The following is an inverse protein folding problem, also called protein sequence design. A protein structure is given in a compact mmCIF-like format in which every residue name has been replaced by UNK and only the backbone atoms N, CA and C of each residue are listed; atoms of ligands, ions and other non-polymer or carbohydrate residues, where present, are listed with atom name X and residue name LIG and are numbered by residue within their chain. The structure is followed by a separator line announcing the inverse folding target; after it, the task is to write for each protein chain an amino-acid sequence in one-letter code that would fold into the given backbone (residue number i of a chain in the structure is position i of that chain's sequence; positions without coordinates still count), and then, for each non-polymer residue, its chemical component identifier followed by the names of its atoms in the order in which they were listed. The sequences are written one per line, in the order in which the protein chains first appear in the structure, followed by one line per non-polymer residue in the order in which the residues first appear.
data_IF_405036218574
#
_entry.id   IF_405036218574
#
_cell.length_a   1.000
_cell.length_b   1.000
_cell.length_c   1.000
_cell.angle_alpha   90.00
_cell.angle_beta   90.00
_cell.angle_gamma   90.00
#
_symmetry.space_group_name_H-M   'P 1'
#
loop_
_entity.id
_entity.type
_entity.pdbx_description
1 polymer ?
#
# COMPACT_ATOMS: atom_id res chain seq x y z
N UNK A 1 -7.33 -17.18 22.13
CA UNK A 1 -8.44 -16.97 23.16
C UNK A 1 -9.70 -17.74 23.20
N UNK A 2 -10.24 -17.78 24.32
CA UNK A 2 -11.96 -18.58 24.30
C UNK A 2 -11.92 -17.61 23.50
N UNK A 3 -13.10 -17.63 22.70
CA UNK A 3 -13.88 -16.80 22.05
C UNK A 3 -15.47 -17.16 22.48
N UNK A 4 -16.19 -16.04 22.85
CA UNK A 4 -17.33 -16.17 23.72
C UNK A 4 -18.30 -16.20 22.29
N UNK A 5 -17.89 -16.83 20.98
CA UNK A 5 -18.87 -16.48 20.24
C UNK A 5 -18.81 -17.65 19.30
N UNK A 6 -19.56 -18.73 18.60
CA UNK A 6 -18.92 -19.26 17.88
C UNK A 6 -18.12 -19.34 15.95
N UNK A 7 -16.82 -19.58 16.44
CA UNK A 7 -16.34 -19.00 14.86
C UNK A 7 -16.34 -19.78 13.96
N UNK A 8 -16.50 -18.92 12.76
CA UNK A 8 -16.94 -19.08 11.46
C UNK A 8 -15.72 -18.60 10.46
N UNK A 9 -15.99 -18.80 9.11
CA UNK A 9 -14.94 -18.64 8.12
C UNK A 9 -13.40 -18.43 8.51
N UNK A 10 -12.83 -17.38 8.15
CA UNK A 10 -11.10 -17.46 8.21
C UNK A 10 -11.08 -17.32 9.95
N UNK A 11 -11.57 -16.96 11.16
CA UNK A 11 -11.50 -17.40 11.98
C UNK A 11 -11.46 -18.92 12.47
N UNK A 12 -12.49 -19.82 11.73
CA UNK A 12 -12.93 -21.48 12.32
C UNK A 12 -11.37 -21.36 11.73
N UNK A 13 -11.11 -21.83 10.40
CA UNK A 13 -10.06 -22.05 9.55
C UNK A 13 -8.74 -22.36 10.22
N UNK A 14 -8.42 -20.74 10.81
CA UNK A 14 -7.23 -20.17 11.49
C UNK A 14 -7.07 -21.04 12.74
N UNK A 15 -8.53 -21.24 13.59
CA UNK A 15 -8.56 -22.07 15.03
C UNK A 15 -7.92 -23.61 14.42
N UNK A 16 -9.06 -24.29 13.49
CA UNK A 16 -8.31 -25.43 13.39
C UNK A 16 -7.26 -25.48 12.66
N UNK A 17 -6.41 -24.81 12.40
CA UNK A 17 -4.63 -24.99 12.09
C UNK A 17 -4.38 -25.27 13.39
N UNK A 18 -4.46 -23.97 14.45
CA UNK A 18 -4.10 -23.73 15.71
C UNK A 18 -4.42 -25.57 15.99
N UNK A 19 -5.07 -26.02 16.44
CA UNK A 19 -5.19 -27.49 16.98
C UNK A 19 -4.53 -28.60 16.45
N UNK A 20 -4.27 -28.55 14.93
CA UNK A 20 -3.41 -29.29 13.83
C UNK A 20 -1.89 -29.07 14.57
N UNK A 21 -1.91 -28.04 15.01
CA UNK A 21 0.01 -27.83 15.30
C UNK A 21 0.61 -27.44 13.59
N UNK A 22 0.07 -26.66 13.10
CA UNK A 22 0.19 -26.70 11.85
C UNK A 22 -0.08 -24.42 11.39
N UNK A 23 0.49 -23.51 12.37
CA UNK A 23 0.21 -22.79 12.02
C UNK A 23 1.24 -22.19 10.75
N UNK A 24 0.15 -20.93 10.02
CA UNK A 24 0.86 -20.44 8.93
C UNK A 24 1.71 -19.50 9.45
N UNK A 25 3.20 -19.75 8.95
CA UNK A 25 4.32 -18.79 9.39
C UNK A 25 4.88 -17.92 7.88
N UNK A 26 5.18 -16.60 9.40
CA UNK A 26 5.21 -15.55 8.53
C UNK A 26 6.71 -15.08 8.76
N UNK A 27 7.82 -14.77 7.62
CA UNK A 27 8.55 -14.07 7.62
C UNK A 27 8.42 -12.58 7.70
N UNK A 28 8.79 -11.80 8.72
CA UNK A 28 8.34 -10.63 8.77
C UNK A 28 9.61 -9.39 8.32
N UNK A 29 9.46 -8.06 6.95
CA UNK A 29 10.97 -7.47 7.04
C UNK A 29 10.32 -6.07 7.39
N UNK A 30 11.22 -5.80 8.49
CA UNK A 30 11.22 -4.59 8.76
C UNK A 30 9.78 -4.74 10.35
N UNK A 31 10.49 -3.58 11.04
CA UNK A 31 9.80 -3.45 12.47
C UNK A 31 9.66 -2.16 13.05
N UNK A 32 9.57 -0.87 11.57
CA UNK A 32 8.80 0.06 11.83
C UNK A 32 7.28 0.31 12.80
N UNK A 33 6.78 1.23 12.46
CA UNK A 33 5.58 1.46 12.86
C UNK A 33 4.22 0.37 12.66
N UNK A 34 4.61 0.35 11.04
CA UNK A 34 3.72 -0.75 10.74
C UNK A 34 3.85 -2.43 10.90
N UNK A 35 4.99 -2.66 10.98
CA UNK A 35 5.45 -3.68 11.10
C UNK A 35 5.46 -4.12 12.38
N UNK A 36 5.32 -3.57 13.61
CA UNK A 36 5.56 -3.51 15.20
C UNK A 36 4.20 -3.97 14.99
N UNK A 37 3.06 -3.63 14.21
CA UNK A 37 1.64 -3.32 14.02
C UNK A 37 1.06 -4.76 13.82
N UNK A 38 1.59 -5.49 12.89
CA UNK A 38 1.76 -6.39 12.54
C UNK A 38 2.02 -7.68 13.00
N UNK A 39 2.99 -7.60 13.86
CA UNK A 39 3.65 -8.56 14.68
C UNK A 39 3.00 -8.81 15.83
N UNK A 40 2.36 -7.28 16.34
CA UNK A 40 1.49 -7.54 17.34
C UNK A 40 0.41 -8.28 17.63
N UNK A 41 -0.46 -7.46 16.00
CA UNK A 41 -1.71 -8.24 15.79
C UNK A 41 -1.71 -9.83 15.38
N UNK A 42 -0.91 -10.37 15.10
CA UNK A 42 -0.20 -12.03 14.72
C UNK A 42 -0.16 -12.37 16.11
N UNK A 43 0.77 -11.84 17.10
CA UNK A 43 0.95 -12.31 18.06
C UNK A 43 -0.77 -12.52 19.53
N UNK A 44 -1.84 -12.11 18.57
CA UNK A 44 -3.43 -11.96 18.85
C UNK A 44 -4.73 -13.20 18.45
N UNK A 45 -3.69 -13.77 17.45
CA UNK A 45 -4.19 -14.55 16.53
C UNK A 45 -3.89 -16.26 16.96
N UNK A 46 -4.99 -17.13 16.23
CA UNK A 46 -4.75 -18.28 16.32
C UNK A 46 -4.08 -18.70 15.14
N UNK A 47 -3.85 -19.62 14.62
CA UNK A 47 -3.28 -20.28 13.44
C UNK A 47 -2.28 -19.71 12.50
N UNK A 48 -1.47 -18.59 13.26
CA UNK A 48 -0.44 -18.24 12.60
C UNK A 48 0.63 -17.07 13.65
N UNK A 49 1.66 -17.71 12.61
CA UNK A 49 2.53 -16.91 13.74
C UNK A 49 4.06 -16.19 12.78
N UNK A 50 4.79 -15.30 14.02
CA UNK A 50 5.97 -15.23 12.46
C UNK A 50 7.08 -16.04 13.35
N UNK A 51 7.36 -16.44 12.26
CA UNK A 51 8.77 -17.33 11.79
C UNK A 51 10.20 -16.80 11.83
N UNK A 52 10.21 -15.72 11.45
CA UNK A 52 11.31 -15.00 10.99
C UNK A 52 10.90 -13.49 11.05
N UNK A 53 12.23 -12.51 11.59
CA UNK A 53 12.23 -11.49 11.14
C UNK A 53 13.49 -11.07 10.88
N UNK A 54 13.58 -9.95 9.97
CA UNK A 54 15.24 -9.36 9.60
C UNK A 54 14.46 -7.55 9.99
N UNK A 55 15.84 -7.49 11.12
CA UNK A 55 15.56 -6.36 10.81
C UNK A 55 17.15 -5.65 11.69
N UNK A 56 17.32 -4.70 10.88
CA UNK A 56 18.75 -3.72 11.35
C UNK A 56 19.20 -3.51 12.28
N UNK A 57 18.11 -3.08 12.61
CA UNK A 57 18.45 -1.66 14.40
C UNK A 57 18.15 -2.73 15.47
N UNK A 58 19.64 -2.61 16.09
CA UNK A 58 19.54 -2.92 16.96
C UNK A 58 18.60 -2.59 18.09
N UNK A 59 17.73 -3.64 18.97
CA UNK A 59 16.80 -3.40 20.22
C UNK A 59 15.26 -3.37 19.95
N UNK A 60 15.05 -3.65 18.27
CA UNK A 60 13.68 -2.83 17.72
C UNK A 60 12.54 -4.59 17.69
N UNK A 61 13.49 -5.51 17.37
CA UNK A 61 12.86 -6.66 17.73
C UNK A 61 12.33 -6.49 19.15
N UNK A 62 13.38 -6.70 20.49
CA UNK A 62 13.01 -6.60 21.53
C UNK A 62 11.86 -5.98 22.02
N UNK A 63 12.02 -4.66 21.53
CA UNK A 63 11.04 -3.94 22.05
C UNK A 63 9.37 -4.48 20.96
N UNK A 64 9.30 -4.65 20.26
CA UNK A 64 8.15 -4.78 19.51
C UNK A 64 7.18 -6.11 20.09
N UNK A 65 8.60 -6.98 20.70
CA UNK A 65 8.39 -8.24 21.52
C UNK A 65 7.51 -8.03 23.05
N UNK A 66 8.15 -6.83 23.61
CA UNK A 66 8.07 -6.31 24.74
C UNK A 66 6.87 -5.68 24.50
N UNK A 67 5.95 -5.12 23.68
CA UNK A 67 4.94 -4.10 22.98
C UNK A 67 3.46 -5.38 22.74
N UNK A 68 4.09 -6.49 22.01
CA UNK A 68 3.02 -7.64 21.59
C UNK A 68 3.05 -8.98 22.76
N UNK A 69 3.75 -8.88 24.03
CA UNK A 69 3.81 -10.28 24.67
C UNK A 69 4.51 -9.81 25.89
N UNK A 70 4.37 -8.43 26.13
CA UNK A 70 4.72 -7.81 27.60
C UNK A 70 6.45 -7.69 28.09
N UNK A 71 7.27 -9.11 27.61
CA UNK A 71 8.43 -9.63 27.30
C UNK A 71 9.36 -10.02 25.94
N UNK A 72 10.44 -10.01 26.39
CA UNK A 72 11.29 -10.73 25.00
C UNK A 72 12.00 -11.57 24.72
N UNK A 73 10.94 -12.94 26.16
CA UNK A 73 11.67 -14.07 25.49
C UNK A 73 11.05 -15.04 24.96
N UNK A 74 9.98 -14.21 24.10
CA UNK A 74 9.66 -15.16 22.79
C UNK A 74 10.51 -14.50 21.56
N UNK A 75 11.61 -13.72 21.66
CA UNK A 75 12.40 -13.89 20.59
C UNK A 75 14.17 -14.46 20.71
N UNK A 76 14.64 -14.98 19.90
CA UNK A 76 15.88 -15.33 19.69
C UNK A 76 16.91 -14.37 18.72
N UNK A 77 18.29 -14.41 18.71
CA UNK A 77 18.60 -14.26 17.55
C UNK A 77 19.47 -15.37 16.61
N UNK A 78 19.40 -15.79 15.39
CA UNK A 78 19.69 -16.35 14.36
C UNK A 78 20.51 -16.23 13.16
N UNK A 79 21.61 -16.91 13.35
CA UNK A 79 22.88 -16.70 12.05
C UNK A 79 22.89 -18.02 11.07
N UNK A 80 21.87 -18.84 11.17
CA UNK A 80 21.91 -19.91 10.98
C UNK A 80 20.68 -20.48 10.21
N UNK A 81 20.62 -21.23 9.27
CA UNK A 81 18.86 -22.16 9.13
C UNK A 81 18.50 -22.99 10.45
N UNK A 82 19.70 -24.07 11.15
CA UNK A 82 19.46 -24.67 11.91
C UNK A 82 19.10 -23.62 13.35
N UNK A 83 20.06 -22.72 13.74
CA UNK A 83 19.94 -21.98 14.74
C UNK A 83 17.83 -21.52 14.60
N UNK A 84 17.70 -21.21 13.48
CA UNK A 84 16.43 -20.59 13.49
C UNK A 84 15.08 -21.55 13.29
N UNK A 85 15.40 -22.63 12.33
CA UNK A 85 15.01 -23.50 12.94
C UNK A 85 14.68 -24.08 14.45
N UNK A 86 15.51 -24.26 14.95
CA UNK A 86 15.81 -24.71 16.58
C UNK A 86 14.70 -23.03 17.65
N UNK A 87 14.83 -22.32 17.13
CA UNK A 87 14.27 -21.33 18.29
C UNK A 87 12.47 -21.43 17.39
N UNK A 88 12.26 -21.50 16.11
CA UNK A 88 10.78 -21.73 16.18
C UNK A 88 10.24 -23.05 16.08
N UNK A 89 11.12 -24.19 16.42
CA UNK A 89 10.84 -25.73 16.97
C UNK A 89 10.25 -25.18 18.40
N UNK A 90 10.95 -24.34 19.01
CA UNK A 90 10.76 -24.38 20.38
C UNK A 90 9.88 -22.82 20.83
N UNK A 91 8.88 -22.54 20.01
CA UNK A 91 7.88 -21.57 19.62
C UNK A 91 8.34 -20.12 19.84
N UNK A 92 9.47 -19.97 19.74
CA UNK A 92 10.53 -18.54 19.17
C UNK A 92 10.53 -18.05 18.20
N UNK A 93 10.85 -16.79 17.75
CA UNK A 93 10.84 -16.21 16.74
C UNK A 93 12.38 -15.93 16.19
N UNK A 94 12.81 -16.47 15.35
CA UNK A 94 14.28 -16.11 14.80
C UNK A 94 14.31 -14.70 14.06
N UNK A 95 15.19 -13.98 15.00
CA UNK A 95 15.29 -12.38 14.43
C UNK A 95 17.16 -12.38 13.80
N UNK A 96 16.67 -12.14 12.91
CA UNK A 96 18.77 -12.62 11.99
C UNK A 96 18.56 -10.84 11.12
N UNK A 97 19.51 -10.26 11.25
CA UNK A 97 20.40 -9.40 10.29
C UNK A 97 20.88 -9.51 8.74
N UNK A 98 20.41 -10.92 9.21
CA UNK A 98 20.69 -11.42 7.34
C UNK A 98 19.38 -11.76 6.21
N UNK A 99 19.14 -11.03 5.30
CA UNK A 99 18.27 -10.80 4.76
C UNK A 99 17.65 -12.43 3.84
N UNK A 100 18.48 -13.02 3.41
CA UNK A 100 18.01 -14.36 2.63
C UNK A 100 17.85 -14.88 3.85
N UNK A 101 18.69 -15.40 4.52
CA UNK A 101 18.02 -16.06 6.02
C UNK A 101 16.68 -16.13 6.14
N UNK A 102 16.33 -14.65 6.32
CA UNK A 102 14.72 -14.73 6.98
C UNK A 102 13.98 -14.88 5.66
N UNK A 103 14.10 -14.76 4.58
CA UNK A 103 12.84 -14.42 3.12
C UNK A 103 12.77 -16.06 2.89
N UNK A 104 14.11 -16.89 2.68
CA UNK A 104 14.08 -18.30 2.27
C UNK A 104 14.09 -19.29 3.03
N UNK A 105 13.54 -18.92 4.42
CA UNK A 105 13.52 -19.99 5.33
C UNK A 105 12.77 -21.05 4.89
N UNK A 106 13.49 -22.58 4.74
CA UNK A 106 11.98 -23.47 4.85
C UNK A 106 10.97 -23.71 5.56
N UNK A 107 10.84 -23.33 6.80
CA UNK A 107 9.62 -23.47 7.66
C UNK A 107 8.94 -21.85 7.65
N UNK A 108 9.30 -21.33 6.41
CA UNK A 108 7.94 -19.84 6.21
C UNK A 108 7.51 -19.82 4.90
N UNK A 109 6.17 -19.97 5.09
CA UNK A 109 5.11 -19.93 3.94
C UNK A 109 4.94 -18.32 3.56
N UNK A 110 4.91 -17.81 3.79
CA UNK A 110 4.51 -16.04 3.01
C UNK A 110 5.71 -14.98 3.85
N UNK A 111 5.94 -14.29 3.16
CA UNK A 111 7.05 -12.73 3.69
C UNK A 111 6.37 -11.26 3.57
N UNK A 112 6.26 -10.93 4.81
CA UNK A 112 5.56 -9.27 4.94
C UNK A 112 6.53 -8.69 4.07
N UNK A 113 6.75 -7.69 3.61
CA UNK A 113 7.15 -6.41 3.09
C UNK A 113 6.98 -5.07 4.27
N UNK A 114 7.46 -4.83 5.22
CA UNK A 114 6.79 -3.77 5.81
C UNK A 114 7.62 -2.46 5.85
N UNK A 115 8.65 -2.43 5.24
CA UNK A 115 9.76 -1.52 5.53
C UNK A 115 9.19 -0.10 4.67
N UNK A 116 8.58 0.08 3.83
CA UNK A 116 8.03 1.41 3.13
C UNK A 116 9.40 2.06 2.59
N UNK A 117 10.19 1.35 1.70
CA UNK A 117 11.11 1.86 0.95
C UNK A 117 10.89 1.66 -0.40
N UNK A 118 10.92 2.16 -1.35
CA UNK A 118 10.88 1.19 -2.69
C UNK A 118 12.18 0.70 -3.13
N UNK A 119 13.37 1.00 -3.01
CA UNK A 119 14.69 0.48 -3.45
C UNK A 119 14.65 -1.29 -2.50
N UNK A 120 14.65 -0.68 -0.88
CA UNK A 120 14.25 -2.40 -0.02
C UNK A 120 13.42 -3.59 -0.63
N UNK A 121 12.13 -2.68 -0.94
CA UNK A 121 10.69 -3.77 -1.47
C UNK A 121 11.20 -4.21 -2.49
N UNK A 122 12.16 -3.60 -3.67
CA UNK A 122 12.12 -3.72 -5.01
C UNK A 122 13.62 -5.27 -4.67
N UNK A 123 14.46 -5.28 -3.82
CA UNK A 123 15.44 -6.62 -3.13
C UNK A 123 14.80 -7.47 -2.61
N UNK A 124 13.81 -7.32 -1.43
CA UNK A 124 13.27 -7.53 -0.90
C UNK A 124 11.91 -8.87 -1.61
N UNK A 125 11.50 -8.18 -2.55
CA UNK A 125 10.21 -9.21 -3.22
C UNK A 125 10.93 -10.00 -4.37
N UNK A 126 11.89 -9.55 -5.07
CA UNK A 126 12.58 -9.96 -5.61
C UNK A 126 13.18 -11.73 -5.50
N UNK A 127 13.47 -11.36 -4.38
CA UNK A 127 14.38 -12.65 -3.42
C UNK A 127 13.66 -13.43 -3.20
N UNK A 128 12.71 -12.66 -2.44
CA UNK A 128 10.89 -13.58 -1.95
C UNK A 128 10.68 -14.50 -2.81
N UNK A 129 10.32 -14.10 -4.63
CA UNK A 129 9.83 -14.94 -5.40
C UNK A 129 10.81 -15.37 -5.67
N UNK A 130 12.18 -15.38 -5.84
CA UNK A 130 13.36 -16.51 -6.19
C UNK A 130 13.28 -17.68 -5.16
N UNK A 131 13.25 -17.29 -3.75
CA UNK A 131 13.06 -18.16 -2.66
C UNK A 131 11.96 -19.18 -2.90
N UNK A 132 10.72 -18.95 -3.81
CA UNK A 132 9.42 -19.79 -3.81
C UNK A 132 8.04 -19.27 -2.71
N UNK A 133 8.69 -17.81 -2.16
CA UNK A 133 8.16 -18.03 -0.92
C UNK A 133 6.64 -17.21 -1.27
N UNK A 134 5.38 -16.64 -1.14
CA UNK A 134 4.48 -15.79 -1.59
C UNK A 134 4.75 -14.70 -0.63
N UNK A 135 4.20 -13.67 -1.59
CA UNK A 135 4.88 -11.82 -0.99
C UNK A 135 3.41 -11.44 -0.77
N UNK A 136 3.63 -10.64 0.32
CA UNK A 136 2.58 -9.64 0.97
C UNK A 136 3.38 -8.16 0.88
N UNK A 137 2.56 -7.22 -0.18
CA UNK A 137 3.46 -6.37 -0.11
C UNK A 137 3.11 -5.09 0.67
N UNK A 138 3.30 -4.22 1.56
CA UNK A 138 2.77 -3.10 2.57
C UNK A 138 3.13 -1.85 2.01
N UNK A 139 4.58 -2.25 1.16
CA UNK A 139 5.21 -1.30 0.48
C UNK A 139 4.45 -0.30 -0.36
N UNK A 140 3.29 0.13 -0.59
CA UNK A 140 3.12 0.57 -1.96
C UNK A 140 3.59 1.48 -2.61
N UNK A 141 4.48 1.79 -2.20
CA UNK A 141 5.32 3.01 -3.07
C UNK A 141 6.37 2.31 -3.98
N UNK A 142 6.58 1.01 -3.66
CA UNK A 142 7.33 -0.01 -4.45
C UNK A 142 6.53 -0.60 -5.54
N UNK A 143 4.98 -0.83 -5.34
CA UNK A 143 3.90 -1.64 -5.70
C UNK A 143 3.84 -0.49 -7.25
N UNK A 144 3.78 0.67 -6.65
CA UNK A 144 3.28 1.69 -8.39
C UNK A 144 4.73 1.62 -8.51
N UNK A 145 5.18 1.35 -8.69
CA UNK A 145 6.65 1.51 -9.47
C UNK A 145 6.73 0.64 -10.37
N UNK A 146 6.80 -0.81 -9.86
CA UNK A 146 7.33 -1.75 -10.41
C UNK A 146 6.37 -3.62 -9.77
N UNK A 147 5.12 -2.87 -9.36
CA UNK A 147 3.98 -3.58 -9.19
C UNK A 147 4.02 -5.34 -10.13
N UNK A 148 3.55 -4.72 -11.31
CA UNK A 148 3.11 -5.42 -12.27
C UNK A 148 4.64 -6.36 -12.60
N UNK A 149 5.69 -5.70 -12.81
CA UNK A 149 6.75 -7.05 -12.79
C UNK A 149 7.04 -8.00 -11.93
N UNK A 150 6.84 -7.40 -10.36
CA UNK A 150 6.69 -8.29 -9.37
C UNK A 150 5.96 -9.54 -9.33
N UNK A 151 4.50 -9.13 -9.92
CA UNK A 151 3.35 -9.94 -10.20
C UNK A 151 3.91 -11.01 -11.39
N UNK A 152 4.41 -10.68 -12.62
CA UNK A 152 4.78 -11.58 -13.58
C UNK A 152 5.25 -12.19 -13.24
N UNK A 153 6.90 -12.10 -12.34
CA UNK A 153 7.68 -12.43 -11.62
C UNK A 153 7.08 -13.75 -10.90
N UNK A 154 6.70 -13.71 -9.92
CA UNK A 154 5.02 -14.24 -8.98
C UNK A 154 4.65 -15.61 -10.10
N UNK A 155 4.20 -15.28 -11.02
CA UNK A 155 3.25 -15.88 -11.56
C UNK A 155 4.27 -17.41 -12.11
N UNK A 156 5.45 -16.69 -12.97
CA UNK A 156 6.12 -17.45 -13.21
C UNK A 156 6.93 -18.61 -12.32
N UNK A 157 6.87 -18.33 -11.36
CA UNK A 157 7.58 -18.78 -9.83
C UNK A 157 6.60 -19.30 -9.17
N UNK A 158 5.32 -19.58 -10.00
CA UNK A 158 4.11 -20.24 -9.01
C UNK A 158 3.93 -19.77 -7.90
N UNK A 159 4.67 -18.54 -7.30
CA UNK A 159 4.12 -17.91 -5.81
C UNK A 159 2.87 -16.56 -6.20
N UNK A 160 2.26 -16.02 -4.83
CA UNK A 160 1.02 -15.56 -5.22
C UNK A 160 1.73 -13.70 -4.34
N UNK A 161 1.88 -13.13 -5.51
CA UNK A 161 1.70 -12.10 -5.25
C UNK A 161 0.72 -10.75 -5.07
N UNK A 162 0.42 -9.94 -3.98
CA UNK A 162 -0.19 -8.95 -3.37
C UNK A 162 -0.13 -8.46 -2.63
N UNK A 163 -0.91 -7.32 -2.58
CA UNK A 163 -0.86 -5.66 -1.99
C UNK A 163 -1.37 -6.77 -0.16
N UNK A 164 -1.24 -6.03 0.91
CA UNK A 164 -1.53 -6.43 2.34
C UNK A 164 -3.36 -5.93 2.66
N UNK A 165 -4.49 -6.31 3.29
CA UNK A 165 -5.46 -5.74 3.46
C UNK A 165 -4.93 -4.74 4.67
N UNK A 166 -6.25 -3.92 4.51
CA UNK A 166 -6.35 -3.31 5.84
C UNK A 166 -5.54 -1.30 5.61
N UNK A 167 -4.69 -1.83 4.47
CA UNK A 167 -4.41 -0.14 3.95
C UNK A 167 -5.77 0.31 2.65
N UNK A 168 -5.58 1.88 2.51
CA UNK A 168 -6.52 2.31 1.85
C UNK A 168 -6.87 1.66 0.10
N UNK A 169 -6.06 1.38 -0.19
CA UNK A 169 -6.06 0.61 -1.67
C UNK A 169 -6.79 -0.47 -1.20
N UNK A 170 -6.60 -1.23 -0.36
CA UNK A 170 -6.85 -2.53 -0.48
C UNK A 170 -8.34 -2.59 0.25
N UNK A 171 -8.77 -1.90 1.25
CA UNK A 171 -9.66 -1.84 1.38
C UNK A 171 -10.61 -1.07 0.72
N UNK A 172 -10.68 -0.23 -0.20
CA UNK A 172 -11.16 0.18 -1.16
C UNK A 172 -11.61 -1.05 -2.46
N UNK A 173 -10.54 -1.66 -2.04
CA UNK A 173 -10.67 -3.10 -3.35
C UNK A 173 -12.22 -3.88 -2.63
N UNK A 174 -11.90 -4.06 -1.69
CA UNK A 174 -12.76 -5.38 -1.21
C UNK A 174 -14.39 -4.66 -1.62
N UNK A 175 -14.62 -3.22 -1.14
CA UNK A 175 -15.99 -2.47 -1.82
C UNK A 175 -16.07 -2.64 -3.05
N UNK A 176 -14.69 -2.44 -4.21
CA UNK A 176 -14.84 -2.56 -5.60
C UNK A 176 -15.58 -3.82 -6.06
N UNK A 177 -14.84 -5.04 -4.93
CA UNK A 177 -15.28 -6.53 -5.29
C UNK A 177 -16.64 -6.67 -5.21
N UNK A 178 -16.95 -6.49 -4.17
CA UNK A 178 -18.49 -6.42 -3.62
C UNK A 178 -19.60 -5.67 -4.60
N UNK A 179 -19.76 -4.72 -4.84
CA UNK A 179 -20.42 -3.61 -5.44
C UNK A 179 -20.10 -4.33 -7.40
N UNK A 180 -19.45 -4.80 -7.44
CA UNK A 180 -19.09 -5.81 -9.09
C UNK A 180 -19.65 -6.33 -9.12
N UNK A 181 -19.36 -7.42 -8.11
CA UNK A 181 -20.44 -8.51 -8.06
C UNK A 181 -21.73 -8.80 -8.06
N UNK A 182 -22.45 -7.24 -7.72
CA UNK A 182 -23.69 -7.17 -7.62
C UNK A 182 -23.83 -6.33 -8.69
N UNK A 183 -23.29 -6.54 -9.62
CA UNK A 183 -23.34 -6.06 -11.27
C UNK A 183 -23.77 -4.41 -11.44
N UNK A 184 -23.01 -3.76 -10.71
CA UNK A 184 -22.67 -1.90 -10.46
C UNK A 184 -21.74 -1.57 -11.09
N UNK A 185 -22.05 -0.71 -12.12
CA UNK A 185 -21.07 0.48 -12.30
C UNK A 185 -20.31 1.41 -11.51
N UNK A 186 -18.63 1.27 -11.85
CA UNK A 186 -17.95 1.85 -10.36
C UNK A 186 -17.62 3.28 -11.45
N UNK A 187 -17.88 4.26 -10.65
CA UNK A 187 -17.99 5.90 -11.27
C UNK A 187 -16.61 6.42 -10.65
N UNK A 188 -16.45 6.29 -9.56
CA UNK A 188 -15.40 6.94 -8.83
C UNK A 188 -15.39 5.93 -7.52
N UNK A 189 -13.58 5.77 -7.36
CA UNK A 189 -13.38 5.07 -5.72
C UNK A 189 -12.24 5.84 -5.36
N UNK A 190 -12.10 5.86 -3.92
CA UNK A 190 -11.20 6.16 -3.22
C UNK A 190 -11.18 6.64 -1.94
N UNK A 191 -10.58 7.36 -1.30
CA UNK A 191 -10.37 8.14 0.26
C UNK A 191 -10.76 9.06 0.81
N UNK A 192 -11.13 8.95 2.38
CA UNK A 192 -11.23 10.48 2.61
C UNK A 192 -9.41 10.68 3.05
N UNK A 193 -8.86 11.98 2.89
CA UNK A 193 -8.18 12.93 3.33
C UNK A 193 -7.44 13.17 4.71
N UNK A 194 -7.08 12.91 5.52
CA UNK A 194 -7.46 13.35 7.41
C UNK A 194 -6.79 14.78 7.10
N UNK A 195 -5.27 14.78 7.16
CA UNK A 195 -4.35 16.08 7.39
C UNK A 195 -5.39 17.13 6.35
N UNK A 196 -4.90 18.48 6.56
CA UNK A 196 -5.01 19.52 5.87
C UNK A 196 -3.84 19.07 4.69
N UNK A 197 -4.41 19.95 3.43
CA UNK A 197 -3.43 19.34 2.77
C UNK A 197 -2.52 20.56 2.27
N UNK A 198 -0.88 20.37 2.22
CA UNK A 198 -0.05 21.27 1.99
C UNK A 198 1.20 20.89 1.09
N UNK A 199 0.72 21.34 0.22
CA UNK A 199 1.70 20.59 -0.74
C UNK A 199 3.40 20.92 -1.02
N UNK A 200 3.49 22.47 0.08
CA UNK A 200 4.93 22.71 0.70
C UNK A 200 5.36 22.00 1.88
N UNK A 201 4.80 21.59 2.33
CA UNK A 201 4.68 20.85 3.80
C UNK A 201 6.74 20.27 3.93
N UNK A 202 7.15 20.66 4.77
CA UNK A 202 8.82 19.78 4.85
C UNK A 202 8.89 19.40 6.26
N UNK A 203 9.99 18.32 6.52
CA UNK A 203 10.02 18.49 7.64
C UNK A 203 10.04 19.09 8.93
N UNK A 204 10.77 20.55 8.90
CA UNK A 204 10.87 21.55 9.48
C UNK A 204 9.65 22.13 10.10
N UNK A 205 8.70 21.97 9.40
CA UNK A 205 7.25 22.50 9.76
C UNK A 205 6.55 21.76 10.57
N UNK A 206 7.05 20.73 10.64
CA UNK A 206 5.70 19.59 11.42
C UNK A 206 6.72 18.67 12.20
N UNK A 207 8.11 18.88 12.55
CA UNK A 207 8.87 18.19 13.92
C UNK A 207 7.85 18.40 15.26
N UNK A 208 7.64 19.23 14.93
CA UNK A 208 6.64 19.44 17.00
C UNK A 208 5.41 18.34 17.17
N UNK A 209 5.09 18.72 15.58
CA UNK A 209 3.99 17.52 15.65
C UNK A 209 3.87 16.06 15.26
N UNK A 210 5.18 15.57 15.05
CA UNK A 210 5.36 14.54 14.80
C UNK A 210 5.74 14.28 16.18
N UNK A 211 6.65 14.76 17.02
CA UNK A 211 7.15 14.63 18.36
C UNK A 211 5.94 14.17 19.12
N UNK A 212 4.69 14.99 19.41
CA UNK A 212 3.58 14.88 20.00
C UNK A 212 2.48 13.81 19.43
N UNK A 213 2.80 13.07 18.32
CA UNK A 213 2.18 11.99 17.85
C UNK A 213 2.65 10.78 18.36
N UNK A 214 4.26 10.53 18.04
CA UNK A 214 5.09 9.98 18.19
C UNK A 214 5.32 9.51 16.78
N UNK A 215 5.01 9.90 16.11
CA UNK A 215 5.44 9.55 14.61
C UNK A 215 6.41 10.07 14.09
N UNK A 216 6.67 8.93 13.05
CA UNK A 216 7.98 10.01 12.19
C UNK A 216 7.55 11.23 11.16
N UNK A 217 8.32 12.09 11.40
CA UNK A 217 8.22 13.45 10.90
C UNK A 217 8.15 13.10 8.93
N UNK A 218 9.22 12.51 8.46
CA UNK A 218 8.76 12.56 7.19
C UNK A 218 7.64 11.79 6.72
N UNK A 219 6.88 10.46 7.51
CA UNK A 219 5.64 10.46 7.18
C UNK A 219 4.58 11.01 7.44
N UNK A 220 4.80 11.95 8.27
CA UNK A 220 3.70 13.02 9.16
C UNK A 220 3.82 13.99 7.03
N UNK A 221 4.74 14.72 6.89
CA UNK A 221 4.60 15.21 5.70
C UNK A 221 4.25 14.48 4.60
N UNK A 222 4.11 13.08 4.23
CA UNK A 222 3.84 12.15 3.43
C UNK A 222 2.01 12.56 3.62
N UNK A 223 1.69 12.47 4.30
CA UNK A 223 0.17 12.51 4.52
C UNK A 223 -0.03 13.87 4.37
N UNK A 224 0.69 14.97 4.86
CA UNK A 224 0.29 16.59 5.21
C UNK A 224 0.45 17.18 3.56
N UNK A 225 1.78 16.53 2.35
CA UNK A 225 1.65 17.31 0.86
C UNK A 225 0.94 16.64 0.46
N UNK A 226 -0.03 14.83 0.70
CA UNK A 226 -0.33 14.25 -0.35
C UNK A 226 0.25 13.42 -1.18
N UNK A 227 1.41 13.27 -0.75
CA UNK A 227 2.04 12.50 -1.73
C UNK A 227 1.81 10.61 -0.94
N UNK A 228 1.06 10.46 0.13
CA UNK A 228 0.80 9.06 0.60
C UNK A 228 -0.57 8.82 -0.39
N UNK A 229 -1.70 9.86 -0.58
CA UNK A 229 -2.52 9.80 -1.39
C UNK A 229 -2.63 9.77 -2.37
N UNK A 230 -1.24 10.00 -3.21
CA UNK A 230 -1.46 10.05 -4.49
C UNK A 230 -1.30 8.68 -4.84
N UNK A 231 0.38 7.97 -3.69
CA UNK A 231 0.84 6.48 -4.14
C UNK A 231 -0.71 5.54 -3.96
N UNK A 232 -1.71 5.95 -3.14
CA UNK A 232 -2.13 4.61 -2.81
C UNK A 232 -4.02 4.90 -3.86
N UNK A 233 -4.00 6.17 -4.33
CA UNK A 233 -4.84 6.30 -5.54
C UNK A 233 -4.10 5.58 -6.91
N UNK A 234 -2.79 6.08 -7.00
CA UNK A 234 -2.75 5.25 -7.92
C UNK A 234 -2.17 3.63 -7.84
N UNK A 235 -2.24 3.21 -6.85
CA UNK A 235 -2.36 1.58 -6.90
C UNK A 235 -3.76 1.10 -7.12
N UNK A 236 -5.14 1.66 -6.18
CA UNK A 236 -6.51 1.41 -7.00
C UNK A 236 -6.33 1.33 -8.46
N UNK A 237 -5.85 2.99 -9.03
CA UNK A 237 -6.23 2.99 -10.30
C UNK A 237 -5.49 1.90 -11.25
N UNK A 238 -3.94 1.45 -11.03
CA UNK A 238 -3.95 -0.08 -11.23
C UNK A 238 -3.76 -1.05 -11.18
N UNK A 239 -5.15 -1.58 -9.83
CA UNK A 239 -5.49 -2.75 -10.25
C UNK A 239 -7.01 -3.03 -10.69
N UNK A 240 -7.25 -1.60 -10.74
CA UNK A 240 -8.69 -1.83 -11.24
C UNK A 240 -8.89 -1.60 -12.60
N UNK A 241 -7.96 -0.56 -13.35
CA UNK A 241 -8.61 0.15 -14.28
C UNK A 241 -8.93 1.48 -14.84
N UNK A 242 -9.45 1.81 -13.41
CA UNK A 242 -9.82 3.62 -12.82
C UNK A 242 -8.72 4.18 -13.16
N UNK A 243 -8.76 5.59 -13.63
CA UNK A 243 -8.19 6.72 -13.91
C UNK A 243 -7.69 7.58 -13.07
N UNK A 244 -6.92 8.42 -12.73
CA UNK A 244 -6.83 9.91 -11.83
C UNK A 244 -7.94 10.77 -13.45
N UNK A 245 -8.93 11.47 -13.10
CA UNK A 245 -9.54 12.31 -13.97
C UNK A 245 -8.66 13.55 -14.67
N UNK A 246 -7.78 13.91 -13.32
CA UNK A 246 -6.84 15.30 -13.92
C UNK A 246 -5.46 14.72 -13.05
N UNK A 247 -4.08 15.30 -13.53
CA UNK A 247 -2.81 14.92 -12.48
C UNK A 247 -3.21 15.59 -11.58
N UNK A 248 -2.86 14.92 -10.53
CA UNK A 248 -3.52 14.92 -8.99
C UNK A 248 -4.58 14.71 -8.76
N UNK A 249 -5.58 14.42 -9.16
CA UNK A 249 -6.76 14.33 -9.27
C UNK A 249 -7.41 15.91 -9.11
N UNK A 250 -8.92 15.66 -8.32
CA UNK A 250 -9.43 17.12 -7.82
C UNK A 250 -9.49 17.44 -6.29
N UNK A 251 -9.46 15.83 -5.36
CA UNK A 251 -9.51 16.39 -3.88
C UNK A 251 -10.78 17.42 -3.44
N UNK A 252 -11.68 17.13 -3.68
CA UNK A 252 -13.03 18.03 -3.54
C UNK A 252 -13.47 17.98 -1.75
N UNK A 253 -14.37 18.96 -1.43
CA UNK A 253 -14.36 19.35 -0.30
C UNK A 253 -15.95 18.61 0.30
N UNK A 254 -15.94 17.50 -0.42
CA UNK A 254 -17.43 16.61 -0.15
C UNK A 254 -17.50 15.77 1.00
N UNK A 255 -18.43 15.98 1.62
CA UNK A 255 -18.84 15.24 3.24
C UNK A 255 -19.28 13.74 2.74
N UNK A 256 -19.55 12.56 3.54
CA UNK A 256 -19.93 11.74 3.13
C UNK A 256 -21.22 11.93 1.73
N UNK A 257 -22.13 12.60 2.69
CA UNK A 257 -23.82 12.27 2.10
C UNK A 257 -23.44 13.05 0.78
N UNK A 258 -22.43 14.24 0.52
CA UNK A 258 -22.12 14.81 -1.02
C UNK A 258 -21.33 13.87 -1.60
N UNK A 259 -21.00 13.12 -1.45
CA UNK A 259 -19.93 11.98 -2.10
C UNK A 259 -20.56 11.78 -3.47
N UNK A 260 -21.76 11.22 -3.68
CA UNK A 260 -22.93 10.87 -4.67
C UNK A 260 -23.04 11.65 -5.46
N UNK A 261 -23.01 12.89 -5.03
CA UNK A 261 -23.61 14.35 -6.26
C UNK A 261 -21.92 15.08 -6.41
N UNK A 262 -20.81 15.05 -6.25
CA UNK A 262 -20.02 15.78 -6.09
C UNK A 262 -18.67 14.73 -7.00
N UNK A 263 -18.37 13.69 -6.76
CA UNK A 263 -17.46 13.09 -7.87
C UNK A 263 -18.57 12.04 -8.87
N UNK A 264 -19.23 12.57 -9.18
CA UNK A 264 -19.28 12.24 -10.70
C UNK A 264 -19.40 12.98 -12.11
N UNK A 265 -20.07 12.71 -13.23
CA UNK A 265 -19.47 13.15 -14.37
C UNK A 265 -19.86 14.85 -14.02
N UNK A 266 -19.54 15.20 -14.50
CA UNK A 266 -19.98 17.02 -14.40
C UNK A 266 -20.99 17.22 -15.71
N UNK A 267 -21.59 16.34 -16.44
CA UNK A 267 -22.28 15.93 -17.11
C UNK A 267 -23.97 16.04 -16.25
N UNK A 268 -23.78 15.56 -15.16
CA UNK A 268 -24.56 15.00 -14.37
C UNK A 268 -24.44 16.00 -12.93
N UNK A 269 -23.73 17.22 -12.80
CA UNK A 269 -24.10 17.95 -12.08
C UNK A 269 -21.88 17.85 -11.05
N UNK A 270 -21.54 16.42 -11.51
CA UNK A 270 -20.70 16.33 -10.61
C UNK A 270 -18.88 17.45 -11.00
N UNK A 271 -17.59 16.67 -10.83
CA UNK A 271 -16.57 17.22 -10.83
C UNK A 271 -15.45 16.74 -12.17
N UNK A 272 -16.28 15.20 -12.28
CA UNK A 272 -15.55 14.36 -12.91
C UNK A 272 -15.69 14.71 -14.58
N UNK A 273 -14.72 14.16 -15.35
CA UNK A 273 -14.99 14.56 -16.98
C UNK A 273 -15.33 13.46 -17.31
N UNK A 274 -15.45 11.95 -16.22
CA UNK A 274 -15.90 11.06 -17.31
C UNK A 274 -16.20 10.03 -15.75
N UNK A 275 -16.84 8.88 -16.20
CA UNK A 275 -16.96 8.06 -15.09
C UNK A 275 -15.41 6.78 -15.14
N UNK A 276 -15.36 6.16 -14.38
CA UNK A 276 -14.24 5.28 -13.87
C UNK A 276 -12.87 6.19 -13.57
N UNK A 277 -13.10 6.68 -12.39
CA UNK A 277 -11.84 7.77 -11.54
C UNK A 277 -11.72 7.02 -10.56
N UNK A 278 -10.43 7.04 -10.11
CA UNK A 278 -9.79 7.54 -8.94
C UNK A 278 -9.80 8.85 -8.07
N UNK A 279 -10.09 9.26 -7.21
CA UNK A 279 -10.39 10.08 -6.26
C UNK A 279 -10.00 10.40 -5.05
N UNK A 280 -9.98 11.58 -4.36
CA UNK A 280 -9.85 11.72 -3.05
C UNK A 280 -11.06 12.61 -2.47
N UNK A 281 -11.70 13.00 -0.91
CA UNK A 281 -12.12 13.79 -0.49
C UNK A 281 -11.06 14.38 1.02
N UNK A 282 -11.63 15.59 0.36
CA UNK A 282 -10.86 16.19 1.92
C UNK A 282 -11.92 16.76 2.72
N UNK A 283 -13.62 16.59 2.55
CA UNK A 283 -14.72 16.79 3.31
C UNK A 283 -14.71 15.86 4.68
N UNK A 284 -15.50 16.57 5.24
CA UNK A 284 -15.80 15.96 6.96
C UNK A 284 -16.68 14.65 6.70
N UNK A 285 -15.86 13.88 8.12
CA UNK A 285 -16.39 12.65 8.11
C UNK A 285 -16.11 11.34 7.16
N UNK A 286 -15.51 11.98 5.48
CA UNK A 286 -15.38 10.82 4.99
C UNK A 286 -13.83 10.37 5.10
N UNK A 287 -12.81 10.78 5.93
CA UNK A 287 -11.46 10.17 6.21
C UNK A 287 -12.13 10.25 8.13
N UNK A 288 -11.16 8.53 8.65
CA UNK A 288 -10.03 8.01 7.92
C UNK A 288 -10.74 6.61 6.93
N UNK A 289 -11.77 7.13 5.91
CA UNK A 289 -12.49 5.80 5.21
C UNK A 289 -12.39 6.05 4.29
N UNK A 290 -12.56 4.92 3.53
CA UNK A 290 -12.42 4.94 1.98
C UNK A 290 -13.99 4.90 1.33
N UNK A 291 -13.92 4.99 -0.18
CA UNK A 291 -15.14 4.96 -0.64
C UNK A 291 -15.38 4.13 -2.25
N UNK A 292 -16.77 3.94 -2.63
CA UNK A 292 -16.92 3.61 -3.73
C UNK A 292 -18.36 4.50 -4.68
N UNK A 293 -18.44 4.85 -5.61
CA UNK A 293 -19.37 5.53 -5.66
C UNK A 293 -19.62 4.95 -6.98
N UNK A 294 -21.02 4.42 -7.35
CA UNK A 294 -21.75 3.68 -8.56
C UNK A 294 -22.39 4.31 -9.00
N UNK A 295 -23.03 3.72 -10.45
CA UNK A 295 -24.36 4.18 -10.80
C UNK A 295 -25.01 2.93 -10.79
N UNK A 296 -26.57 3.04 -10.48
CA UNK A 296 -27.61 2.06 -10.46
C UNK A 296 -28.62 2.69 -11.08
N UNK A 297 -29.48 2.22 -12.18
CA UNK A 297 -30.07 2.89 -12.73
C UNK A 297 -31.34 2.17 -13.17
N UNK A 298 -31.46 1.24 -12.49
CA UNK A 298 -33.21 -0.03 -12.34
C UNK A 298 -33.58 0.54 -11.48
N UNK A 299 -35.10 0.52 -12.08
CA UNK A 299 -36.14 1.40 -11.18
C UNK A 299 -36.24 0.58 -9.95
N UNK A 300 -35.92 -0.74 -9.57
CA UNK A 300 -36.08 -1.51 -8.09
C UNK A 300 -35.07 -1.60 -7.38
N UNK A 301 -34.17 -0.84 -7.90
CA UNK A 301 -32.28 -1.06 -6.90
C UNK A 301 -32.90 0.62 -6.61
N UNK A 302 -33.03 1.59 -7.61
CA UNK A 302 -33.56 2.45 -7.13
C UNK A 302 -34.25 2.80 -5.87
N UNK A 303 -35.89 2.63 -6.17
CA UNK A 303 -36.61 2.32 -4.95
C UNK A 303 -36.08 1.66 -3.68
N UNK A 304 -35.20 0.58 -3.86
CA UNK A 304 -34.61 -0.04 -2.59
C UNK A 304 -33.23 0.46 -1.93
N UNK A 305 -32.60 2.00 -3.02
CA UNK A 305 -31.49 2.29 -2.47
C UNK A 305 -32.65 3.33 -1.29
N UNK A 306 -33.16 3.58 -2.12
CA UNK A 306 -34.03 5.25 -1.15
C UNK A 306 -34.86 4.54 0.04
N UNK A 307 -35.19 3.33 0.04
CA UNK A 307 -36.16 2.74 1.13
C UNK A 307 -34.86 2.61 2.19
N UNK A 308 -33.72 2.06 1.89
CA UNK A 308 -32.27 2.13 3.04
C UNK A 308 -31.64 3.46 3.19
N UNK A 309 -32.26 4.46 2.46
CA UNK A 309 -31.83 5.98 2.61
C UNK A 309 -30.41 5.83 2.23
N UNK A 310 -29.85 5.50 1.45
CA UNK A 310 -28.87 5.64 0.44
C UNK A 310 -28.56 6.62 -0.42
N UNK A 311 -30.01 7.63 -0.55
CA UNK A 311 -29.47 8.96 -1.54
C UNK A 311 -30.89 9.10 -2.39
N UNK A 312 -30.91 9.96 -3.58
CA UNK A 312 -32.11 9.66 -4.57
C UNK A 312 -31.90 9.38 -5.87
N UNK A 313 -30.58 8.65 -6.07
CA UNK A 313 -29.85 7.85 -7.06
C UNK A 313 -29.75 9.44 -8.26
N UNK A 314 -29.34 8.91 -9.12
CA UNK A 314 -28.60 7.48 -9.74
C UNK A 314 -27.10 6.83 -9.68
N UNK A 315 -26.18 8.06 -8.51
CA UNK A 315 -25.54 7.81 -8.03
C UNK A 315 -25.34 7.49 -6.54
N UNK A 316 -25.01 6.51 -6.28
CA UNK A 316 -24.83 6.09 -4.93
C UNK A 316 -23.49 5.30 -3.99
N UNK A 317 -23.20 6.42 -2.65
CA UNK A 317 -21.65 6.18 -2.07
C UNK A 317 -21.60 4.49 -1.01
N UNK A 318 -20.73 4.34 -1.71
CA UNK A 318 -20.59 2.94 -0.70
C UNK A 318 -19.21 3.43 0.17
N UNK A 319 -19.71 3.47 1.88
CA UNK A 319 -18.45 4.29 2.67
C UNK A 319 -18.17 2.99 3.53
N UNK A 320 -16.81 3.01 4.27
CA UNK A 320 -16.51 2.10 5.60
C UNK A 320 -15.60 3.41 5.99
N UNK A 321 -16.29 3.68 7.07
CA UNK A 321 -15.80 5.03 8.10
C UNK A 321 -14.36 4.86 8.07
N UNK A 322 -13.92 3.84 8.00
CA UNK A 322 -12.13 2.92 8.67
C UNK A 322 -11.87 2.18 7.58
N UNK A 323 -10.05 2.33 8.27
CA UNK A 323 -9.75 1.15 7.51
C UNK A 323 -8.23 0.63 8.51
N UNK A 324 -7.81 -0.62 8.72
CA UNK A 324 -7.26 -0.73 9.82
C UNK A 324 -5.91 -1.18 9.70
N UNK A 325 -5.28 -0.56 8.39
CA UNK A 325 -4.04 -0.56 8.37
C UNK A 325 -2.99 -1.90 8.44
N UNK A 326 -2.11 -1.69 9.04
CA UNK A 326 -1.31 -3.17 9.20
C UNK A 326 -1.95 -4.23 9.80
N UNK A 327 -3.11 -3.66 10.63
CA UNK A 327 -3.85 -4.72 11.45
C UNK A 327 -4.22 -5.89 10.79
N UNK A 328 -4.85 -4.75 9.68
CA UNK A 328 -5.69 -6.40 8.66
C UNK A 328 -4.58 -7.16 8.03
N UNK A 329 -3.54 -7.02 8.21
CA UNK A 329 -2.67 -7.62 7.04
C UNK A 329 -2.44 -8.87 7.10
N UNK A 330 -2.39 -9.39 8.03
CA UNK A 330 -1.97 -10.85 8.62
C UNK A 330 -3.23 -11.63 8.32
N UNK A 331 -4.53 -11.22 7.82
CA UNK A 331 -5.76 -11.89 7.05
C UNK A 331 -5.37 -12.04 5.94
N UNK A 332 -4.66 -10.90 5.00
CA UNK A 332 -3.80 -11.48 3.75
C UNK A 332 -3.35 -12.93 3.89
N UNK A 333 -2.17 -13.09 4.39
CA UNK A 333 -1.47 -14.23 4.97
C UNK A 333 -2.42 -15.07 5.00
N UNK A 334 -3.66 -15.21 5.86
CA UNK A 334 -4.51 -16.49 5.80
C UNK A 334 -5.10 -16.91 4.54
N UNK A 335 -5.70 -15.51 4.03
CA UNK A 335 -6.15 -16.14 2.47
C UNK A 335 -5.45 -16.57 1.76
N UNK A 336 -4.18 -15.80 1.73
CA UNK A 336 -3.51 -16.40 0.39
C UNK A 336 -2.77 -17.96 0.80
N UNK A 337 -2.55 -18.25 1.87
CA UNK A 337 -2.62 -19.75 2.50
C UNK A 337 -3.40 -21.09 2.11
N UNK A 338 -4.74 -20.41 2.76
CA UNK A 338 -6.09 -21.35 2.71
C UNK A 338 -6.31 -21.29 1.41
N UNK A 339 -6.70 -20.33 0.89
CA UNK A 339 -7.63 -20.02 0.02
C UNK A 339 -6.91 -19.76 -1.73
N UNK A 340 -5.73 -19.27 -1.46
CA UNK A 340 -5.02 -19.32 -2.69
C UNK A 340 -5.33 -17.57 -3.43
N UNK A 341 -6.08 -16.58 -2.33
CA UNK A 341 -6.73 -15.64 -2.85
C UNK A 341 -5.72 -14.55 -2.79
N UNK A 342 -5.16 -13.64 -3.63
CA UNK A 342 -5.12 -12.24 -3.45
C UNK A 342 -6.16 -10.96 -3.40
N UNK A 343 -5.63 -10.23 -2.57
CA UNK A 343 -6.52 -9.15 -1.85
C UNK A 343 -6.57 -7.86 -2.85
N UNK A 344 -5.27 -7.67 -3.55
CA UNK A 344 -4.93 -6.51 -4.61
C UNK A 344 -3.61 -6.51 -5.41
N UNK A 345 -3.87 -6.84 -6.87
CA UNK A 345 -3.11 -6.84 -7.63
C UNK A 345 -2.64 -6.11 -8.63
N UNK A 346 -1.19 -5.09 -9.22
CA UNK A 346 -1.53 -4.35 -10.21
C UNK A 346 -2.34 -5.12 -11.44
N UNK A 347 -2.67 -4.50 -12.85
CA UNK A 347 -2.82 -4.60 -13.73
C UNK A 347 -1.70 -5.37 -14.68
N UNK A 348 -1.67 -6.29 -15.28
CA UNK A 348 -0.25 -6.22 -16.39
C UNK A 348 0.24 -4.92 -17.15
N UNK A 349 -0.78 -3.94 -17.59
CA UNK A 349 -0.28 -2.68 -18.11
C UNK A 349 -0.88 -1.52 -16.78
N UNK A 350 0.21 -0.97 -16.05
CA UNK A 350 -0.30 0.43 -15.29
C UNK A 350 -1.19 1.03 -16.31
N UNK A 351 -2.10 1.76 -15.42
CA UNK A 351 -2.67 2.86 -16.33
C UNK A 351 -2.18 4.51 -15.37
N UNK A 352 -2.09 4.16 -14.19
CA UNK A 352 -1.79 5.45 -13.64
C UNK A 352 -0.17 5.78 -13.54
N UNK A 353 0.62 6.71 -13.39
CA UNK A 353 2.29 6.63 -12.67
C UNK A 353 2.25 7.87 -11.82
N UNK A 354 2.81 7.08 -10.41
CA UNK A 354 3.46 8.21 -9.39
C UNK A 354 4.57 9.28 -9.93
N UNK A 355 4.28 10.33 -10.52
CA UNK A 355 5.18 11.00 -11.04
C UNK A 355 5.77 11.68 -9.68
N UNK A 356 6.63 12.97 -9.68
CA UNK A 356 6.99 14.09 -8.66
C UNK A 356 7.26 15.55 -8.82
N UNK A 357 6.53 16.39 -8.14
CA UNK A 357 6.73 17.70 -8.29
C UNK A 357 7.37 18.58 -7.33
N UNK A 358 8.29 19.65 -7.77
CA UNK A 358 9.37 20.22 -6.74
C UNK A 358 8.64 20.99 -6.09
N UNK A 359 8.95 20.82 -4.61
CA UNK A 359 8.28 21.75 -3.49
C UNK A 359 9.04 23.35 -3.88
N UNK A 360 10.22 23.57 -4.42
CA UNK A 360 11.20 24.52 -4.22
C UNK A 360 11.30 25.05 -5.32
N UNK A 361 12.23 25.82 -5.46
CA UNK A 361 13.67 25.43 -6.99
C UNK A 361 14.26 25.11 -6.65
N UNK A 362 15.28 23.82 -7.52
CA UNK A 362 16.27 23.07 -7.09
C UNK A 362 17.22 23.73 -8.61
N UNK A 363 18.07 23.66 -8.35
CA UNK A 363 19.31 23.68 -8.92
C UNK A 363 20.38 22.46 -9.30
N UNK A 364 20.76 22.79 -10.06
CA UNK A 364 21.83 21.54 -11.38
C UNK A 364 22.83 21.42 -10.05
N UNK A 365 22.93 19.95 -9.89
CA UNK A 365 24.52 19.58 -8.63
C UNK A 365 23.38 19.06 -7.76
N UNK A 366 22.40 19.73 -7.33
CA UNK A 366 21.48 19.23 -5.93
C UNK A 366 20.95 17.71 -6.05
N UNK A 367 21.09 17.31 -4.87
CA UNK A 367 20.48 15.60 -4.57
C UNK A 367 19.33 15.20 -4.51
N UNK A 368 18.81 14.79 -5.06
CA UNK A 368 16.90 14.72 -4.65
C UNK A 368 16.97 13.46 -3.49
N UNK A 369 16.50 14.12 -2.70
CA UNK A 369 16.04 13.28 -1.30
C UNK A 369 14.93 12.73 -1.32
N UNK A 370 14.36 12.16 -0.48
CA UNK A 370 13.31 10.68 -0.99
C UNK A 370 11.58 11.62 -0.54
N UNK A 371 10.83 10.87 -0.59
CA UNK A 371 9.51 11.42 -0.78
C UNK A 371 9.20 12.05 0.66
N UNK A 372 8.35 12.79 1.58
CA UNK A 372 8.37 13.15 2.52
C UNK A 372 9.10 14.04 2.74
N UNK A 373 10.05 14.44 1.98
CA UNK A 373 11.87 15.41 2.47
C UNK A 373 11.09 16.82 1.70
N UNK A 374 12.47 17.66 1.29
CA UNK A 374 12.30 18.74 0.71
C UNK A 374 12.26 19.03 -0.48
N UNK A 375 12.72 18.08 -1.51
CA UNK A 375 12.83 18.00 -2.78
C UNK A 375 11.48 18.13 -3.40
N UNK A 376 10.76 17.54 -3.40
CA UNK A 376 9.39 17.27 -4.18
C UNK A 376 8.15 16.50 -3.29
N UNK A 377 7.09 16.29 -3.65
CA UNK A 377 5.76 15.50 -3.72
C UNK A 377 5.81 14.90 -4.98
N UNK A 378 4.90 13.52 -4.11
CA UNK A 378 4.43 12.88 -5.36
C UNK A 378 3.39 13.19 -5.99
N UNK A 379 3.07 13.26 -7.24
CA UNK A 379 1.74 13.46 -7.99
C UNK A 379 1.38 12.60 -9.34
N UNK A 380 0.18 12.02 -8.70
CA UNK A 380 -0.13 10.76 -10.10
C UNK A 380 -1.12 11.14 -11.09
N UNK A 381 -0.80 11.02 -12.13
CA UNK A 381 -1.11 11.20 -13.53
C UNK A 381 -1.07 9.63 -14.50
N UNK A 382 -2.12 9.77 -15.55
CA UNK A 382 -2.45 9.08 -16.16
C UNK A 382 -1.06 8.14 -16.90
N UNK A 383 -0.88 6.89 -17.03
CA UNK A 383 0.54 7.05 -17.82
C UNK A 383 0.81 7.73 -18.85
N UNK A 384 0.14 7.97 -19.89
CA UNK A 384 -0.16 8.62 -21.24
C UNK A 384 0.45 9.91 -20.91
N UNK A 385 -0.42 10.55 -19.97
CA UNK A 385 0.35 11.99 -19.28
C UNK A 385 1.38 12.00 -19.23
N UNK A 386 2.00 11.09 -17.90
CA UNK A 386 3.26 10.76 -17.56
C UNK A 386 4.32 10.57 -18.78
N UNK A 387 4.09 9.79 -19.70
CA UNK A 387 5.38 9.57 -20.71
C UNK A 387 5.27 10.99 -21.70
N UNK A 388 4.27 11.41 -21.99
CA UNK A 388 4.30 13.12 -22.78
C UNK A 388 4.92 14.03 -22.19
N UNK A 389 4.86 14.01 -20.64
CA UNK A 389 5.99 14.63 -19.77
C UNK A 389 7.17 14.40 -19.88
N UNK A 390 7.54 12.82 -20.16
CA UNK A 390 9.00 12.12 -19.90
C UNK A 390 9.11 12.21 -18.11
N UNK A 391 8.18 12.05 -17.43
CA UNK A 391 7.94 12.23 -16.07
C UNK A 391 8.49 11.06 -15.45
N UNK A 392 9.46 11.42 -14.66
CA UNK A 392 10.26 10.25 -13.79
C UNK A 392 9.14 9.58 -12.83
N UNK A 393 9.26 8.50 -12.48
CA UNK A 393 8.32 7.55 -11.54
C UNK A 393 9.11 8.14 -10.15
N UNK A 394 8.31 8.74 -8.97
CA UNK A 394 9.21 9.14 -7.92
C UNK A 394 9.74 7.79 -7.12
N UNK A 395 9.45 6.73 -7.33
CA UNK A 395 10.59 5.30 -6.29
C UNK A 395 11.57 5.03 -7.21
N UNK A 396 11.96 6.17 -8.21
CA UNK A 396 13.29 5.58 -8.49
C UNK A 396 14.14 7.24 -8.33
N UNK A 397 13.82 8.09 -7.60
CA UNK A 397 14.28 9.53 -7.82
C UNK A 397 14.98 9.75 -6.28
N UNK A 398 15.21 9.05 -5.43
CA UNK A 398 16.13 8.94 -4.32
C UNK A 398 17.30 9.09 -5.19
N UNK A 399 18.30 10.08 -4.23
CA UNK A 399 19.81 10.01 -4.85
C UNK A 399 20.39 10.31 -6.00
N UNK A 400 18.95 10.88 -7.04
CA UNK A 400 19.11 11.32 -8.24
C UNK A 400 19.96 12.52 -7.96
N UNK A 401 20.43 13.37 -9.45
CA UNK A 401 21.01 14.72 -9.47
C UNK A 401 20.38 15.65 -10.66
N UNK A 402 19.74 16.34 -9.82
CA UNK A 402 19.54 17.46 -11.25
C UNK A 402 20.18 18.23 -12.35
N UNK A 403 20.31 17.92 -13.21
CA UNK A 403 21.16 18.54 -14.65
C UNK A 403 20.58 19.61 -15.07
N UNK A 404 19.21 19.99 -14.71
CA UNK A 404 18.97 21.45 -15.29
C UNK A 404 18.22 22.45 -14.61
N UNK A 405 17.91 23.65 -14.03
CA UNK A 405 17.08 23.91 -13.32
C UNK A 405 15.89 23.50 -12.73
N UNK A 406 15.14 23.43 -11.95
CA UNK A 406 13.64 23.18 -11.87
C UNK A 406 13.03 24.15 -10.83
N UNK A 407 11.62 25.05 -11.46
CA UNK A 407 10.95 25.65 -11.11
C UNK A 407 9.92 24.82 -9.86
N UNK A 408 9.84 25.68 -8.66
CA UNK A 408 8.49 25.17 -7.94
C UNK A 408 7.25 24.87 -8.77
N UNK A 409 6.90 23.82 -8.66
CA UNK A 409 5.44 23.31 -9.37
C UNK A 409 5.70 22.44 -10.53
N UNK A 410 7.50 22.38 -10.97
CA UNK A 410 7.67 21.79 -12.17
C UNK A 410 7.58 20.54 -11.73
N UNK A 411 7.58 19.53 -13.04
CA UNK A 411 7.74 17.96 -12.85
C UNK A 411 9.18 18.02 -13.13
N UNK A 412 10.02 16.36 -12.07
CA UNK A 412 10.93 15.88 -12.38
C UNK A 412 10.43 14.92 -13.20
N UNK A 413 11.59 15.49 -14.66
CA UNK A 413 11.78 14.59 -15.66
C UNK A 413 13.09 14.32 -16.10
N UNK A 414 12.81 13.41 -17.59
CA UNK A 414 14.33 12.86 -17.84
C UNK A 414 15.13 13.82 -18.91
N UNK A 415 15.09 15.03 -18.59
CA UNK A 415 15.59 16.09 -19.24
C UNK A 415 16.40 17.19 -18.46
N UNK A 416 15.79 16.88 -16.86
CA UNK A 416 16.07 17.41 -15.92
C UNK A 416 16.37 16.95 -14.71
N UNK A 417 16.53 15.90 -14.58
CA UNK A 417 17.20 14.68 -13.78
C UNK A 417 17.97 13.42 -13.94
N UNK A 418 18.65 13.26 -13.29
CA UNK A 418 19.68 11.87 -13.77
C UNK A 418 19.64 11.28 -12.69
N UNK A 419 18.95 9.84 -12.55
CA UNK A 419 18.61 9.31 -11.82
C UNK A 419 19.62 8.21 -11.38
N UNK A 420 20.11 7.43 -10.43
CA UNK A 420 20.63 5.97 -10.27
C UNK A 420 20.33 4.90 -10.95
N UNK A 421 20.89 4.63 -11.75
CA UNK A 421 20.66 3.58 -12.77
C UNK A 421 21.04 1.91 -11.47
N UNK A 422 22.15 2.24 -10.83
CA UNK A 422 22.77 1.17 -10.40
C UNK A 422 21.71 0.65 -9.32
N UNK A 423 21.01 0.88 -8.68
CA UNK A 423 19.34 0.95 -7.46
C UNK A 423 18.87 -0.53 -8.44
N UNK A 424 18.58 -1.30 -7.44
CA UNK A 424 17.28 -2.43 -7.72
C UNK A 424 16.18 -1.97 -8.35
N UNK A 425 15.46 -0.47 -7.67
CA UNK A 425 14.55 -0.16 -7.94
C UNK A 425 14.61 0.37 -9.60
N UNK A 426 15.86 0.77 -9.69
CA UNK A 426 15.50 1.43 -11.45
C UNK A 426 16.09 0.46 -12.31
N UNK A 427 16.49 -0.89 -12.04
CA UNK A 427 17.12 -2.01 -12.72
C UNK A 427 15.67 -2.89 -13.36
N UNK A 428 14.86 -3.08 -11.64
CA UNK A 428 13.71 -3.57 -12.16
C UNK A 428 12.53 -2.48 -13.16
N UNK A 429 12.60 -1.91 -12.35
CA UNK A 429 11.98 -0.14 -13.48
C UNK A 429 12.12 -0.73 -14.86
N UNK A 430 12.84 -0.66 -15.54
CA UNK A 430 13.37 -0.64 -16.65
C UNK A 430 13.51 -2.31 -17.47
N UNK A 431 12.98 -2.75 -16.44
CA UNK A 431 12.73 -4.65 -17.32
C UNK A 431 11.56 -4.29 -17.33
N UNK A 432 10.58 -3.43 -16.13
CA UNK A 432 8.96 -3.36 -16.12
C UNK A 432 8.74 -3.00 -17.90
N UNK A 433 9.35 -1.62 -17.97
CA UNK A 433 8.88 -0.97 -19.24
C UNK A 433 8.94 -1.27 -20.04
N UNK A 434 10.00 -2.13 -20.08
CA UNK A 434 10.45 -3.81 -21.25
C UNK A 434 9.35 -4.48 -21.70
N UNK A 435 9.13 -4.85 -20.26
CA UNK A 435 7.74 -6.33 -20.42
C UNK A 435 6.58 -5.49 -20.68
N UNK A 436 6.28 -4.19 -20.70
CA UNK A 436 4.75 -3.66 -20.64
C UNK A 436 4.62 -3.44 -22.04
N UNK A 437 5.79 -2.21 -22.94
CA UNK A 437 6.20 -2.12 -24.40
C UNK A 437 5.59 -3.69 -24.72
N UNK A 438 6.18 -4.58 -24.26
CA UNK A 438 5.77 -6.22 -25.12
C UNK A 438 4.49 -6.72 -25.01
N UNK A 439 3.62 -6.14 -24.18
CA UNK A 439 1.81 -5.89 -24.09
C UNK A 439 1.34 -5.93 -25.36
#
# INVERSE_FOLDING_TARGET
MPSNVHLTGLAHELAELERQGKPIRIGLVGLGEMGTDIFTGIAQMDGIEIGTVFERTAGRAAEAARIAYGDDGRIGHAESHDAASALMESGRIAVTTDLDLALSHGLVDVVIDATGVPEAGADIGMRTIRAGKHLIMMNVECDVCIGPLLKHEADKAGVIYTLGAGDEPSSTMEIIEFVTAMGHEVVCAGKGKNNPLNFEAVPDDYQEEADRRNMNVRMLVEFVDGSKTMVEMAAIANATGLVPDIPGMHGPRATVAELATTLIPEADGGVLSKPGCVDYSIGKGVSPGIFVIVKAEHPRIHERFADLKMGEGPYYAFHRPYHLTSLEVPLTAARVMLHGRRDMVPLPKPVAEVCAVAKRDLKPGETIDAVGQYCYRSWTMTVAEAQAAEAWPCGVLERATVTQPIARGELLTRRNIAIREDTAIARLRTKQDALVAGL
#
